data_IF_414338277564
#
_entry.id   IF_414338277564
#
_cell.length_a   1.000
_cell.length_b   1.000
_cell.length_c   1.000
_cell.angle_alpha   90.00
_cell.angle_beta   90.00
_cell.angle_gamma   90.00
#
_symmetry.space_group_name_H-M   'P 1'
#
loop_
_entity.id
_entity.type
_entity.pdbx_description
1 polymer ?
#
# COMPACT_ATOMS: atom_id res chain seq x y z
N UNK A 1 -5.06 20.93 38.85
CA UNK A 1 -4.22 20.08 38.27
C UNK A 1 -3.60 19.91 37.47
N UNK A 2 -2.05 20.07 38.15
CA UNK A 2 -0.91 20.41 36.94
C UNK A 2 -1.06 19.10 35.73
N UNK A 3 -0.80 19.08 34.73
CA UNK A 3 -0.37 18.44 33.85
C UNK A 3 1.03 17.84 34.24
N UNK A 4 0.88 16.60 34.42
CA UNK A 4 2.31 16.08 34.12
C UNK A 4 2.90 16.14 32.87
N UNK A 5 4.24 16.75 33.46
CA UNK A 5 5.58 17.26 31.77
C UNK A 5 6.06 15.98 31.00
N UNK A 6 5.63 16.41 29.95
CA UNK A 6 6.38 15.60 28.77
C UNK A 6 7.29 13.90 28.56
N UNK A 7 5.89 13.20 29.00
CA UNK A 7 6.62 12.05 27.93
C UNK A 7 6.91 12.44 26.60
N UNK A 8 6.04 13.70 25.91
CA UNK A 8 6.36 14.01 24.47
C UNK A 8 7.88 13.49 23.76
N UNK A 9 8.60 13.80 24.40
CA UNK A 9 10.58 13.68 23.98
C UNK A 9 11.01 11.74 24.51
N UNK A 10 10.40 11.13 24.82
CA UNK A 10 11.02 9.52 25.27
C UNK A 10 11.14 8.41 24.06
N UNK A 11 10.10 8.63 23.27
CA UNK A 11 9.88 8.17 21.97
C UNK A 11 10.16 9.19 21.04
N UNK A 12 11.80 8.32 20.40
CA UNK A 12 12.01 9.40 18.83
C UNK A 12 10.73 8.85 17.90
N UNK A 13 10.75 10.56 17.23
CA UNK A 13 9.29 10.26 16.44
C UNK A 13 9.48 9.45 15.10
N UNK A 14 10.58 8.89 14.86
CA UNK A 14 10.50 7.69 13.99
C UNK A 14 10.67 6.01 14.53
N UNK A 15 10.04 6.30 15.49
CA UNK A 15 10.12 4.73 16.18
C UNK A 15 9.32 3.99 15.42
N UNK A 16 9.36 3.12 15.75
CA UNK A 16 8.32 2.11 15.28
C UNK A 16 7.25 2.27 14.80
N UNK A 17 6.43 2.09 15.90
CA UNK A 17 4.88 2.56 16.28
C UNK A 17 4.31 4.07 16.05
N UNK A 18 5.41 5.00 16.26
CA UNK A 18 5.27 6.14 15.59
C UNK A 18 4.39 6.35 14.07
N UNK A 19 3.61 6.81 13.57
CA UNK A 19 3.29 7.72 12.70
C UNK A 19 4.16 7.90 11.61
N UNK A 20 5.30 8.37 11.66
CA UNK A 20 6.29 8.28 10.70
C UNK A 20 6.97 7.09 10.47
N UNK A 21 7.46 6.25 11.57
CA UNK A 21 7.92 4.75 11.40
C UNK A 21 7.22 4.02 10.77
N UNK A 22 6.16 3.95 10.95
CA UNK A 22 4.49 3.07 10.20
C UNK A 22 4.51 3.47 8.53
N UNK A 23 4.71 4.73 8.45
CA UNK A 23 4.80 5.64 6.93
C UNK A 23 6.30 4.96 6.17
N UNK A 24 7.20 4.55 6.84
CA UNK A 24 8.59 4.41 6.85
C UNK A 24 8.43 2.67 6.14
N UNK A 25 7.67 2.09 6.96
CA UNK A 25 7.45 0.63 6.74
C UNK A 25 6.53 -0.12 5.80
N UNK A 26 5.51 1.03 5.65
CA UNK A 26 4.89 0.74 4.27
C UNK A 26 5.43 1.05 3.70
N UNK A 27 6.11 2.11 3.46
CA UNK A 27 7.00 2.57 2.02
C UNK A 27 8.16 1.42 1.53
N UNK A 28 8.69 0.61 2.52
CA UNK A 28 9.27 -0.35 2.46
C UNK A 28 8.70 -1.59 2.07
N UNK A 29 7.69 -2.18 2.68
CA UNK A 29 6.77 -3.20 2.24
C UNK A 29 6.43 -2.58 0.82
N UNK A 30 5.96 -1.63 0.36
CA UNK A 30 5.36 -1.03 -1.14
C UNK A 30 6.88 -1.51 -2.15
N UNK A 31 7.47 -1.26 -1.68
CA UNK A 31 9.08 -1.26 -2.49
C UNK A 31 9.13 -3.05 -3.06
N UNK A 32 9.04 -3.58 -1.55
CA UNK A 32 8.93 -4.79 -1.91
C UNK A 32 7.98 -5.25 -2.60
N UNK A 33 6.53 -4.91 -2.76
CA UNK A 33 5.77 -5.77 -3.74
C UNK A 33 5.68 -5.20 -4.63
N UNK A 34 6.31 -4.06 -5.16
CA UNK A 34 6.19 -3.62 -6.18
C UNK A 34 7.14 -4.35 -7.23
N UNK A 35 8.77 -4.12 -6.13
CA UNK A 35 9.37 -5.51 -6.92
C UNK A 35 8.86 -6.92 -7.46
N UNK A 36 8.25 -7.70 -6.29
CA UNK A 36 7.62 -9.05 -6.15
C UNK A 36 6.40 -8.95 -7.01
N UNK A 37 6.40 -7.75 -8.11
CA UNK A 37 4.97 -8.20 -9.67
C UNK A 37 5.71 -8.56 -10.74
N UNK A 38 6.99 -8.46 -10.44
CA UNK A 38 8.14 -9.11 -11.70
C UNK A 38 8.08 -11.08 -11.39
N UNK A 39 7.77 -10.94 -10.18
CA UNK A 39 7.49 -12.57 -10.17
C UNK A 39 5.99 -13.08 -9.98
N UNK A 40 4.97 -12.17 -9.97
CA UNK A 40 3.66 -12.68 -9.63
C UNK A 40 3.16 -13.54 -10.97
N UNK A 41 3.19 -13.21 -11.74
CA UNK A 41 2.86 -14.14 -13.33
C UNK A 41 3.09 -15.73 -13.28
N UNK A 42 4.54 -15.98 -12.37
CA UNK A 42 4.72 -17.25 -12.12
C UNK A 42 4.62 -18.21 -10.85
N UNK A 43 4.13 -17.11 -10.54
CA UNK A 43 3.51 -17.52 -8.96
C UNK A 43 2.29 -17.98 -9.04
N UNK A 44 1.07 -17.38 -9.87
CA UNK A 44 -0.11 -17.74 -10.47
C UNK A 44 -0.29 -18.66 -11.24
N UNK A 45 0.30 -18.93 -12.02
CA UNK A 45 0.15 -19.66 -13.45
C UNK A 45 -0.43 -18.62 -14.41
N UNK A 46 -0.01 -17.28 -14.46
CA UNK A 46 -0.41 -16.71 -15.76
C UNK A 46 0.23 -16.99 -17.06
N UNK A 47 0.98 -17.53 -17.57
CA UNK A 47 1.62 -17.94 -18.70
C UNK A 47 0.24 -19.27 -19.17
N UNK A 48 -0.24 -20.06 -18.41
CA UNK A 48 -1.08 -21.16 -19.20
C UNK A 48 -2.45 -20.10 -19.03
N UNK A 49 -2.97 -19.61 -17.87
CA UNK A 49 -4.24 -18.95 -17.99
C UNK A 49 -4.87 -18.12 -19.01
N UNK A 50 -3.58 -17.66 -19.59
CA UNK A 50 -3.75 -16.41 -20.59
C UNK A 50 -2.75 -16.91 -22.00
N UNK A 51 -2.98 -18.57 -22.37
CA UNK A 51 -2.59 -19.20 -23.46
C UNK A 51 -3.57 -18.77 -24.74
N UNK A 52 -4.78 -19.02 -23.91
CA UNK A 52 -6.10 -19.05 -24.85
C UNK A 52 -6.77 -18.15 -25.58
N UNK A 53 -6.12 -16.08 -24.79
CA UNK A 53 -6.39 -15.33 -25.24
C UNK A 53 -5.87 -14.44 -26.30
N UNK A 54 -6.67 -13.65 -26.95
CA UNK A 54 -5.57 -12.74 -27.42
C UNK A 54 -4.34 -12.33 -27.31
N UNK A 55 -3.62 -12.03 -28.33
CA UNK A 55 -2.62 -11.39 -28.06
C UNK A 55 -2.23 -9.99 -27.77
N UNK A 56 -3.20 -9.28 -28.06
CA UNK A 56 -3.35 -7.89 -27.05
C UNK A 56 -3.92 -7.97 -26.17
N UNK A 57 -5.22 -8.75 -25.75
CA UNK A 57 -5.49 -9.46 -24.68
C UNK A 57 -4.38 -9.63 -23.66
N UNK A 58 -3.50 -10.26 -23.71
CA UNK A 58 -2.12 -10.98 -23.09
C UNK A 58 -1.15 -10.00 -23.16
N UNK A 59 -0.53 -8.80 -23.77
CA UNK A 59 0.33 -8.13 -23.45
C UNK A 59 -0.47 -6.76 -22.97
N UNK A 60 -1.60 -6.26 -22.60
CA UNK A 60 -2.50 -5.65 -22.12
C UNK A 60 -2.22 -5.93 -20.86
N UNK A 61 -2.66 -7.10 -20.39
CA UNK A 61 -2.57 -7.56 -18.77
C UNK A 61 -1.16 -7.60 -18.08
N UNK A 62 -0.03 -8.20 -19.17
CA UNK A 62 1.65 -7.76 -18.25
C UNK A 62 1.50 -6.24 -18.27
N UNK A 63 1.37 -5.79 -19.26
CA UNK A 63 1.59 -4.06 -19.17
C UNK A 63 0.87 -3.42 -17.95
N UNK A 64 -0.23 -3.73 -18.03
CA UNK A 64 -1.16 -3.40 -16.62
C UNK A 64 -0.17 -3.99 -15.36
N UNK A 65 -0.01 -4.96 -15.40
CA UNK A 65 0.71 -5.42 -13.98
C UNK A 65 1.87 -4.51 -14.34
N UNK A 66 3.20 -4.61 -15.14
CA UNK A 66 4.16 -3.69 -14.81
C UNK A 66 3.68 -2.28 -14.25
N UNK A 67 2.94 -1.65 -14.81
CA UNK A 67 2.60 -0.50 -14.15
C UNK A 67 1.98 -0.19 -12.94
N UNK A 68 1.33 -1.40 -12.27
CA UNK A 68 0.84 -2.01 -11.00
C UNK A 68 1.94 -1.82 -10.12
N UNK A 69 3.29 -2.76 -10.42
CA UNK A 69 4.29 -3.05 -9.57
C UNK A 69 4.93 -1.34 -9.75
N UNK A 70 5.07 -0.55 -10.94
CA UNK A 70 6.04 0.29 -10.54
C UNK A 70 5.44 1.56 -10.08
N UNK A 71 4.16 1.99 -10.19
CA UNK A 71 3.48 2.33 -9.18
C UNK A 71 3.20 1.83 -7.15
N UNK A 72 3.36 0.96 -6.88
CA UNK A 72 3.90 0.25 -5.84
C UNK A 72 5.08 1.10 -5.36
N UNK A 73 6.24 0.74 -6.18
CA UNK A 73 7.47 0.90 -5.95
C UNK A 73 7.70 2.40 -5.72
N UNK A 74 7.38 3.11 -6.80
CA UNK A 74 7.36 4.96 -6.42
C UNK A 74 6.74 5.16 -5.46
N UNK A 75 5.44 5.04 -5.17
CA UNK A 75 4.47 5.19 -4.16
C UNK A 75 5.35 4.69 -2.56
N UNK A 76 5.84 3.45 -2.62
CA UNK A 76 7.04 3.15 -1.72
C UNK A 76 7.88 3.87 -1.57
N UNK A 77 8.94 4.47 -2.84
CA UNK A 77 9.98 4.86 -2.22
C UNK A 77 9.55 6.70 -1.61
N UNK A 78 8.56 7.14 -2.17
CA UNK A 78 7.87 8.45 -1.84
C UNK A 78 7.79 8.05 0.16
N UNK A 79 6.68 7.33 0.20
CA UNK A 79 6.80 7.28 1.71
C UNK A 79 7.95 6.81 2.77
N UNK A 80 8.97 5.79 2.00
CA UNK A 80 10.02 5.14 2.67
C UNK A 80 11.08 6.94 2.88
N UNK A 81 11.56 7.25 2.15
CA UNK A 81 12.81 8.18 1.68
C UNK A 81 11.76 9.55 2.78
N UNK A 82 10.77 10.03 1.92
CA UNK A 82 10.33 11.39 1.98
C UNK A 82 9.10 11.65 3.24
N UNK A 83 8.90 10.78 4.26
CA UNK A 83 8.04 10.86 5.32
C UNK A 83 7.90 12.09 6.30
N UNK A 84 8.88 12.99 6.30
CA UNK A 84 8.77 13.64 7.14
C UNK A 84 8.34 15.12 6.04
N UNK A 85 8.90 15.06 5.01
CA UNK A 85 8.27 16.47 4.22
C UNK A 85 6.78 16.08 4.13
N UNK A 86 6.35 14.49 3.85
CA UNK A 86 4.66 14.36 3.79
C UNK A 86 4.10 14.44 4.97
N UNK A 87 4.49 14.29 6.14
CA UNK A 87 4.07 14.98 7.65
C UNK A 87 4.09 16.53 7.61
N UNK A 88 4.69 17.00 6.85
CA UNK A 88 5.05 18.76 7.44
C UNK A 88 3.80 19.59 6.98
N UNK A 89 2.62 19.02 6.38
CA UNK A 89 1.37 19.67 6.76
C UNK A 89 1.45 20.36 5.03
N UNK A 90 2.63 20.64 4.28
CA UNK A 90 2.53 21.47 3.25
C UNK A 90 1.81 20.80 2.05
N UNK A 91 1.45 22.10 1.22
CA UNK A 91 -0.11 21.56 0.25
C UNK A 91 0.86 20.45 -0.73
N UNK A 92 1.69 20.18 -1.02
CA UNK A 92 2.44 19.56 -1.81
C UNK A 92 2.47 18.22 -1.22
N UNK A 93 3.01 18.27 0.23
CA UNK A 93 2.87 16.45 0.66
C UNK A 93 1.36 16.21 1.24
N UNK A 94 0.63 17.02 1.59
CA UNK A 94 -1.18 16.59 1.76
C UNK A 94 -1.77 16.36 0.61
N UNK A 95 -1.09 17.35 -0.34
CA UNK A 95 -1.67 16.58 -1.79
C UNK A 95 -1.21 15.28 -2.15
N UNK A 96 0.20 14.23 -1.67
CA UNK A 96 0.18 13.63 -2.49
C UNK A 96 -0.07 12.48 -1.08
N UNK A 97 -0.19 12.63 -0.34
CA UNK A 97 -0.92 11.58 0.82
C UNK A 97 -2.40 11.61 0.63
N UNK A 98 -3.16 12.29 0.33
CA UNK A 98 -4.79 12.30 -0.06
C UNK A 98 -4.56 11.76 -1.30
N UNK A 99 -4.04 11.73 -2.21
CA UNK A 99 -4.05 10.88 -3.70
C UNK A 99 -3.36 9.32 -3.02
N UNK A 100 -2.70 9.03 -2.45
CA UNK A 100 -1.94 7.51 -1.88
C UNK A 100 -3.21 7.03 -0.83
N UNK A 101 -3.75 7.59 0.12
CA UNK A 101 -5.02 7.32 0.92
C UNK A 101 -6.02 6.73 -0.09
N UNK A 102 -6.38 8.04 -1.81
CA UNK A 102 -7.36 7.27 -2.54
C UNK A 102 -7.27 6.34 -2.88
N UNK A 103 -5.89 5.81 -3.71
CA UNK A 103 -5.44 4.74 -4.73
C UNK A 103 -5.17 3.73 -3.82
N UNK A 104 -4.81 3.69 -2.34
CA UNK A 104 -4.80 2.70 -1.53
C UNK A 104 -6.34 2.14 -1.27
N UNK A 105 -6.88 2.98 -0.45
CA UNK A 105 -8.72 3.05 -0.51
C UNK A 105 -9.27 2.38 -1.40
N UNK A 106 -8.71 2.68 -2.61
CA UNK A 106 -9.39 2.10 -3.65
C UNK A 106 -9.26 0.77 -3.73
N UNK A 107 -8.18 0.24 -3.82
CA UNK A 107 -7.37 -0.85 -3.73
C UNK A 107 -8.03 -2.05 -2.62
N UNK A 108 -7.97 -1.39 -1.52
CA UNK A 108 -8.42 -2.53 -0.70
C UNK A 108 -9.78 -2.19 -1.23
N UNK A 109 -10.47 -1.70 -0.88
CA UNK A 109 -12.10 -1.79 -1.28
C UNK A 109 -12.11 -3.01 -2.75
N UNK A 110 -11.68 -3.08 -3.66
CA UNK A 110 -12.00 -3.81 -4.71
C UNK A 110 -11.54 -5.36 -4.39
N UNK A 111 -10.52 -5.46 -3.31
CA UNK A 111 -10.33 -6.62 -2.52
C UNK A 111 -11.69 -7.41 -2.13
N UNK A 112 -12.98 -6.93 -1.31
CA UNK A 112 -13.62 -6.79 -0.96
C UNK A 112 -15.34 -7.35 -1.91
N UNK A 113 -15.32 -5.73 -3.03
CA UNK A 113 -16.26 -5.34 -3.75
C UNK A 113 -16.15 -6.08 -5.01
N UNK A 114 -15.00 -6.24 -5.39
CA UNK A 114 -15.13 -6.07 -6.82
C UNK A 114 -14.59 -7.68 -7.30
N UNK A 115 -13.59 -8.08 -6.62
CA UNK A 115 -12.81 -9.84 -6.88
C UNK A 115 -14.05 -10.68 -5.84
N UNK A 116 -14.33 -11.83 -6.75
CA UNK A 116 -15.40 -12.94 -6.12
C UNK A 116 -14.39 -13.90 -5.55
N UNK A 117 -15.45 -14.16 -4.24
CA UNK A 117 -14.94 -15.36 -3.15
C UNK A 117 -14.57 -16.16 -3.98
N UNK A 118 -15.10 -16.82 -4.74
CA UNK A 118 -15.25 -17.94 -5.74
C UNK A 118 -13.48 -18.68 -6.27
N UNK A 119 -13.06 -17.00 -6.43
CA UNK A 119 -11.48 -17.00 -6.11
C UNK A 119 -10.79 -17.65 -5.86
N UNK A 120 -10.94 -17.85 -4.19
CA UNK A 120 -10.25 -18.52 -2.85
C UNK A 120 -10.85 -19.65 -2.10
N UNK A 121 -12.40 -19.40 -2.12
CA UNK A 121 -13.00 -20.51 -1.21
C UNK A 121 -12.96 -21.92 -1.89
N UNK A 122 -12.67 -22.60 -0.86
CA UNK A 122 -12.10 -23.98 -1.53
C UNK A 122 -10.81 -24.28 -1.77
N UNK A 123 -9.91 -23.65 -2.00
CA UNK A 123 -8.27 -23.49 -1.76
C UNK A 123 -7.56 -22.81 -0.56
N UNK A 124 -6.82 -23.49 0.32
CA UNK A 124 -6.48 -23.27 1.29
C UNK A 124 -5.22 -21.73 0.74
N UNK A 125 -4.36 -22.19 -0.20
CA UNK A 125 -3.42 -21.53 -0.82
C UNK A 125 -4.03 -20.32 -0.83
N UNK A 126 -4.71 -19.87 -1.43
CA UNK A 126 -5.69 -18.63 -2.08
C UNK A 126 -6.51 -17.94 -0.92
N UNK A 127 -7.18 -18.50 -0.33
CA UNK A 127 -7.66 -18.35 0.96
C UNK A 127 -6.44 -17.59 1.87
N UNK A 128 -5.43 -18.19 1.91
CA UNK A 128 -4.52 -17.49 3.37
C UNK A 128 -3.68 -16.52 2.38
N UNK A 129 -3.74 -16.02 0.94
CA UNK A 129 -3.15 -15.47 0.31
C UNK A 129 -4.40 -14.12 0.58
N UNK A 130 -5.45 -14.43 0.34
CA UNK A 130 -7.08 -13.29 0.40
C UNK A 130 -6.54 -12.44 1.48
N UNK A 131 -6.71 -13.14 3.04
CA UNK A 131 -6.73 -13.06 4.30
C UNK A 131 -5.40 -12.34 4.43
N UNK A 132 -3.85 -12.63 4.08
CA UNK A 132 -2.92 -12.01 4.36
C UNK A 132 -2.75 -10.38 3.52
N UNK A 133 -3.74 -10.63 2.38
CA UNK A 133 -3.53 -9.04 1.48
C UNK A 133 -4.45 -8.41 2.15
N UNK A 134 -5.85 -8.62 2.63
CA UNK A 134 -6.94 -8.03 3.49
C UNK A 134 -6.32 -7.58 4.23
N UNK A 135 -5.32 -8.04 5.27
CA UNK A 135 -4.44 -7.57 6.44
C UNK A 135 -3.88 -6.68 6.07
N UNK A 136 -2.45 -6.08 5.30
CA UNK A 136 -1.76 -5.46 4.38
C UNK A 136 -2.35 -4.91 4.09
N UNK A 137 -3.32 -4.92 3.03
CA UNK A 137 -3.76 -3.33 2.50
C UNK A 137 -4.47 -2.69 3.40
N UNK A 138 -5.44 -3.51 4.27
CA UNK A 138 -6.04 -2.81 5.83
C UNK A 138 -5.06 -1.57 5.95
N UNK A 139 -4.09 -2.04 6.74
CA UNK A 139 -2.60 -1.23 7.45
C UNK A 139 -2.21 -0.04 6.28
N UNK A 140 -2.05 -0.52 5.05
CA UNK A 140 -1.95 0.35 4.14
C UNK A 140 -2.01 1.43 3.96
N UNK A 141 -3.60 1.35 3.69
CA UNK A 141 -5.06 2.14 3.53
C UNK A 141 -4.48 3.05 4.91
N UNK A 142 -4.64 2.22 6.10
CA UNK A 142 -4.74 3.09 7.70
C UNK A 142 -4.18 4.35 8.09
N UNK A 143 -2.61 3.57 7.51
CA UNK A 143 -1.30 4.50 7.43
C UNK A 143 -1.60 5.53 6.58
N UNK A 144 -2.10 5.50 5.78
CA UNK A 144 -2.09 6.78 4.78
C UNK A 144 -3.11 7.85 5.20
N UNK A 145 -4.21 7.01 5.27
CA UNK A 145 -5.53 7.96 5.57
C UNK A 145 -5.27 8.84 7.08
N UNK A 146 -4.31 8.20 7.99
CA UNK A 146 -4.27 8.67 9.31
C UNK A 146 -2.83 9.83 9.09
N UNK A 147 -1.80 9.61 8.33
CA UNK A 147 -0.80 10.40 7.80
C UNK A 147 -1.41 11.69 7.26
N UNK A 148 -2.48 11.37 6.08
CA UNK A 148 -3.24 12.70 5.65
C UNK A 148 -4.22 13.51 6.75
N UNK A 149 -4.83 12.60 7.71
CA UNK A 149 -5.41 13.47 9.01
C UNK A 149 -4.75 14.13 9.94
N UNK A 150 -3.50 14.08 10.04
CA UNK A 150 -1.93 14.25 10.43
C UNK A 150 -1.86 15.99 9.64
N UNK A 151 -1.41 15.58 8.42
CA UNK A 151 -1.18 16.57 7.58
C UNK A 151 -2.06 17.97 7.73
N UNK A 152 -3.09 17.03 7.29
CA UNK A 152 -4.63 17.88 7.54
C UNK A 152 -4.55 18.89 8.59
N UNK A 153 -4.20 18.70 10.02
CA UNK A 153 -4.37 19.30 11.12
C UNK A 153 -2.65 20.53 11.58
N UNK A 154 -1.95 20.04 10.49
CA UNK A 154 -0.95 20.56 10.83
C UNK A 154 -0.25 22.19 10.08
N UNK A 155 -1.61 21.95 8.65
CA UNK A 155 -1.60 23.38 8.34
C UNK A 155 -3.04 23.92 8.64
#
# INVERSE_FOLDING_TARGET
MNALPALDGLLPADGLFALEGQLRLVGAVLVGMGAFHALLPKVVGWPADLAGVSLLTRQVSYAHLFFVGLACFLFGLLALCLAPDLLAGTPLGTALLAGQALFWGARWFFEFAYFSPRLWRGDALRTTGHVALSVLWTWVTAVFALALLHALRAG
#
